data_IF_699683135676
#
_entry.id   IF_699683135676
#
_cell.length_a   1.000
_cell.length_b   1.000
_cell.length_c   1.000
_cell.angle_alpha   90.00
_cell.angle_beta   90.00
_cell.angle_gamma   90.00
#
_symmetry.space_group_name_H-M   'P 1'
#
loop_
_entity.id
_entity.type
_entity.pdbx_description
1 polymer ?
#
# COMPACT_ATOMS: atom_id res chain seq x y z
N UNK A 1 -26.02 8.67 -22.93
CA UNK A 1 -25.77 8.73 -21.39
C UNK A 1 -25.39 10.49 -21.18
N UNK A 2 -25.55 11.12 -20.00
CA UNK A 2 -24.70 12.41 -20.09
C UNK A 2 -23.37 11.89 -20.26
N UNK A 3 -22.64 12.55 -20.24
CA UNK A 3 -20.89 12.51 -19.72
C UNK A 3 -20.44 12.80 -18.55
N UNK A 4 -19.99 11.73 -18.23
CA UNK A 4 -19.29 12.08 -16.82
C UNK A 4 -19.02 13.29 -16.07
N UNK A 5 -19.14 14.23 -15.51
CA UNK A 5 -18.59 15.30 -15.46
C UNK A 5 -17.30 14.40 -14.49
N UNK A 6 -15.82 15.10 -15.39
CA UNK A 6 -14.85 15.13 -15.01
C UNK A 6 -14.72 15.22 -13.31
N UNK A 7 -14.40 14.67 -12.61
CA UNK A 7 -14.32 14.15 -11.22
C UNK A 7 -12.86 15.05 -11.22
N UNK A 8 -12.77 15.89 -10.58
CA UNK A 8 -11.34 17.18 -10.46
C UNK A 8 -10.34 15.97 -9.60
N UNK A 9 -9.58 14.93 -10.29
CA UNK A 9 -8.50 14.57 -9.99
C UNK A 9 -7.25 15.35 -8.89
N UNK A 10 -7.45 16.60 -8.78
CA UNK A 10 -6.65 17.56 -8.16
C UNK A 10 -6.84 17.06 -6.69
N UNK A 11 -8.61 17.19 -6.26
CA UNK A 11 -8.40 16.76 -4.62
C UNK A 11 -8.39 15.83 -4.40
N UNK A 12 -7.82 14.46 -5.41
CA UNK A 12 -7.83 13.50 -4.88
C UNK A 12 -6.56 12.34 -3.97
N UNK A 13 -6.69 12.46 -3.01
CA UNK A 13 -5.42 12.18 -2.24
C UNK A 13 -5.11 10.38 -2.57
N UNK A 14 -4.17 10.29 -3.08
CA UNK A 14 -3.98 8.45 -3.03
C UNK A 14 -2.90 8.30 -2.20
N UNK A 15 -3.06 6.81 -1.11
CA UNK A 15 -2.22 6.27 0.41
C UNK A 15 -1.92 5.26 -1.04
N UNK A 16 -0.47 5.71 -0.78
CA UNK A 16 0.35 4.66 -1.48
C UNK A 16 0.95 3.45 -0.60
N UNK A 17 0.72 2.43 -0.72
CA UNK A 17 0.94 1.36 0.49
C UNK A 17 1.99 0.38 0.18
N UNK A 18 3.18 -0.26 0.96
CA UNK A 18 3.61 -1.18 0.98
C UNK A 18 3.53 -2.03 1.99
N UNK A 19 3.65 -3.26 2.37
CA UNK A 19 3.62 -3.96 3.88
C UNK A 19 4.63 -5.21 3.80
N UNK A 20 5.33 -5.22 4.83
CA UNK A 20 6.03 -6.50 5.15
C UNK A 20 5.60 -7.28 5.29
N UNK A 21 5.84 -8.84 5.22
CA UNK A 21 4.41 -9.90 6.00
C UNK A 21 5.67 -11.26 6.33
N UNK A 22 5.21 -11.66 7.02
CA UNK A 22 5.81 -13.56 7.29
C UNK A 22 5.45 -14.79 6.55
N UNK A 23 4.64 -14.21 5.58
CA UNK A 23 3.86 -14.97 4.82
C UNK A 23 2.65 -14.84 4.01
N UNK A 24 1.76 -15.74 3.20
CA UNK A 24 1.14 -15.35 1.78
C UNK A 24 -0.21 -15.61 2.26
N UNK A 25 -0.92 -15.70 3.69
CA UNK A 25 -1.91 -15.70 3.80
C UNK A 25 -2.40 -14.49 5.06
N UNK A 26 -3.25 -13.79 5.04
CA UNK A 26 -3.81 -12.91 6.46
C UNK A 26 -4.30 -13.59 7.07
N UNK A 27 -3.88 -13.48 8.54
CA UNK A 27 -4.31 -14.50 9.47
C UNK A 27 -3.64 -15.84 10.13
N UNK A 28 -3.75 -16.08 9.02
CA UNK A 28 -2.38 -17.36 9.58
C UNK A 28 -1.13 -16.78 9.48
N UNK A 29 -0.05 -15.73 8.96
CA UNK A 29 0.65 -15.44 8.63
C UNK A 29 0.33 -13.48 9.18
N UNK A 30 1.28 -12.73 8.86
CA UNK A 30 0.84 -11.48 10.30
C UNK A 30 1.75 -10.59 8.96
N UNK A 31 1.21 -9.61 8.77
CA UNK A 31 2.14 -8.15 8.37
C UNK A 31 3.10 -8.11 9.77
N UNK A 32 4.11 -7.50 9.24
CA UNK A 32 5.27 -7.19 9.93
C UNK A 32 5.73 -6.02 10.00
N UNK A 33 5.35 -5.39 8.47
CA UNK A 33 5.09 -3.66 8.98
C UNK A 33 4.35 -3.13 7.69
N UNK A 34 3.84 -1.43 8.11
CA UNK A 34 3.00 -1.29 7.14
C UNK A 34 3.52 -0.09 6.99
N UNK A 35 3.77 0.56 5.62
CA UNK A 35 3.96 1.84 5.41
C UNK A 35 3.04 2.55 4.25
N UNK A 36 3.13 3.62 4.48
CA UNK A 36 2.09 4.29 3.67
C UNK A 36 2.67 6.09 3.28
N UNK A 37 2.36 6.12 1.84
CA UNK A 37 2.85 7.75 1.15
C UNK A 37 1.43 7.92 1.17
N UNK A 38 1.10 9.20 1.14
CA UNK A 38 0.13 10.18 0.73
C UNK A 38 0.85 11.59 -0.37
N UNK A 39 0.16 11.34 -1.59
CA UNK A 39 0.46 11.93 -2.70
C UNK A 39 -0.92 12.59 -3.27
N UNK A 40 -0.65 13.96 -4.01
CA UNK A 40 -1.53 13.99 -5.06
C UNK A 40 -1.59 13.57 -6.47
N UNK A 41 -2.09 13.46 -7.75
CA UNK A 41 -1.77 13.49 -8.96
C UNK A 41 -0.83 14.30 -9.41
N UNK A 42 -0.42 15.29 -9.08
CA UNK A 42 0.51 16.02 -9.38
C UNK A 42 2.05 16.03 -8.75
N UNK A 43 1.98 15.38 -7.76
CA UNK A 43 3.16 14.57 -7.14
C UNK A 43 3.44 15.53 -5.98
N UNK A 44 2.31 16.03 -5.09
CA UNK A 44 3.18 16.62 -3.70
C UNK A 44 2.46 15.89 -2.34
N UNK A 45 3.37 15.83 -1.78
CA UNK A 45 3.76 14.41 -0.95
C UNK A 45 2.80 15.25 0.20
N UNK A 46 1.93 14.84 0.90
CA UNK A 46 0.99 15.31 2.25
C UNK A 46 1.25 14.70 3.38
N UNK A 47 1.88 13.21 3.32
CA UNK A 47 2.50 12.35 4.27
C UNK A 47 2.76 11.54 4.23
N UNK A 48 3.38 11.06 5.39
CA UNK A 48 4.18 9.31 5.29
C UNK A 48 3.62 8.70 6.53
N UNK A 49 3.24 7.26 6.78
CA UNK A 49 2.39 6.34 7.85
C UNK A 49 3.68 5.21 7.83
N UNK A 50 4.00 5.06 9.15
CA UNK A 50 5.17 3.78 9.43
C UNK A 50 4.85 3.16 10.26
N UNK A 51 4.95 1.94 10.14
CA UNK A 51 4.86 1.15 11.94
C UNK A 51 5.54 -0.63 11.49
N UNK A 52 5.94 -1.03 12.47
CA UNK A 52 6.18 -2.31 12.75
C UNK A 52 5.14 -2.47 13.61
N UNK A 53 4.60 -3.66 13.11
CA UNK A 53 3.54 -4.49 14.00
C UNK A 53 3.81 -6.00 15.14
N UNK A 54 3.35 -5.71 15.65
CA UNK A 54 2.98 -7.32 16.83
C UNK A 54 2.73 -8.61 15.80
N UNK A 55 3.39 -9.74 15.62
CA UNK A 55 2.48 -10.76 15.19
C UNK A 55 0.85 -10.94 15.46
N UNK A 56 0.60 -11.52 15.20
CA UNK A 56 -1.45 -11.56 14.95
C UNK A 56 -0.93 -13.08 16.48
N UNK A 57 -1.39 -13.00 17.28
CA UNK A 57 -1.69 -14.07 18.62
C UNK A 57 -2.26 -15.50 17.70
N UNK A 58 -1.36 -16.86 17.82
CA UNK A 58 -1.44 -17.82 16.95
C UNK A 58 -1.11 -18.19 15.45
N UNK A 59 -0.97 -16.97 14.79
CA UNK A 59 -0.15 -16.77 13.94
C UNK A 59 1.10 -17.15 13.18
N UNK A 60 1.95 -17.93 12.43
CA UNK A 60 3.23 -18.57 12.37
C UNK A 60 3.69 -18.25 11.05
N UNK A 61 4.89 -17.61 11.26
CA UNK A 61 5.80 -17.49 9.98
C UNK A 61 5.92 -18.69 8.74
N UNK A 62 5.35 -17.86 7.69
CA UNK A 62 5.79 -19.77 6.78
C UNK A 62 7.18 -20.03 6.43
N UNK A 63 7.45 -21.01 6.41
CA UNK A 63 9.00 -21.40 6.58
C UNK A 63 9.63 -20.64 5.89
N UNK A 64 9.60 -20.83 4.28
CA UNK A 64 10.20 -20.70 3.41
C UNK A 64 10.58 -18.77 3.45
N UNK A 65 9.48 -17.97 3.75
CA UNK A 65 9.57 -16.74 3.64
C UNK A 65 10.23 -16.36 5.01
N UNK A 66 10.19 -16.66 6.21
CA UNK A 66 11.20 -16.78 7.05
C UNK A 66 12.71 -17.23 7.25
N UNK A 67 12.77 -18.27 6.19
CA UNK A 67 13.92 -18.28 5.51
C UNK A 67 14.69 -17.29 4.88
N UNK A 68 14.14 -16.77 4.10
CA UNK A 68 14.36 -15.50 3.32
C UNK A 68 14.44 -14.49 4.05
N UNK A 69 13.57 -14.33 5.52
CA UNK A 69 13.79 -13.23 5.80
C UNK A 69 15.19 -12.65 6.69
N UNK A 70 15.73 -14.06 7.37
CA UNK A 70 16.97 -14.54 8.04
C UNK A 70 17.88 -14.93 6.91
N UNK A 71 17.60 -14.63 5.64
CA UNK A 71 18.93 -14.34 4.74
C UNK A 71 19.65 -13.13 4.51
N UNK A 72 18.22 -12.09 4.23
CA UNK A 72 18.77 -10.58 3.98
C UNK A 72 19.64 -10.14 5.07
N UNK A 73 20.15 -8.87 4.79
CA UNK A 73 21.06 -7.82 6.04
C UNK A 73 19.93 -7.74 7.14
N UNK A 74 20.77 -7.65 8.33
CA UNK A 74 20.33 -7.92 9.24
C UNK A 74 19.74 -6.59 9.94
N UNK A 75 19.81 -5.53 9.17
CA UNK A 75 19.02 -4.12 9.13
C UNK A 75 17.59 -4.21 8.21
N UNK A 76 17.87 -5.35 6.83
CA UNK A 76 16.75 -5.54 6.25
C UNK A 76 15.35 -5.81 7.30
N UNK A 77 15.94 -7.21 8.38
CA UNK A 77 14.90 -8.03 9.04
C UNK A 77 14.80 -6.70 10.16
N UNK A 78 14.84 -6.11 10.56
CA UNK A 78 15.20 -4.96 11.84
C UNK A 78 14.45 -4.26 11.22
N UNK A 79 14.91 -3.56 10.24
CA UNK A 79 13.06 -2.43 9.62
C UNK A 79 12.05 -3.15 9.20
N UNK A 80 12.11 -4.41 9.91
CA UNK A 80 10.44 -5.13 9.68
C UNK A 80 9.91 -5.87 11.23
N UNK A 81 11.39 -5.81 12.18
CA UNK A 81 10.70 -6.44 13.36
C UNK A 81 11.24 -5.64 14.33
N UNK A 82 11.67 -4.61 14.52
CA UNK A 82 12.32 -3.95 15.69
C UNK A 82 11.47 -3.46 15.77
N UNK A 83 10.87 -3.11 17.85
CA UNK A 83 10.03 -2.34 18.35
C UNK A 83 8.46 -2.02 17.93
N UNK A 84 8.16 -3.40 17.84
CA UNK A 84 6.83 -3.78 17.20
C UNK A 84 5.92 -3.42 18.49
N UNK A 85 4.78 -2.24 17.61
CA UNK A 85 3.67 -2.19 18.26
C UNK A 85 2.44 -3.19 18.18
N UNK A 86 1.43 -3.18 18.74
CA UNK A 86 -0.08 -3.62 19.09
C UNK A 86 -0.78 -3.41 18.13
N UNK A 87 -0.80 -4.35 17.54
CA UNK A 87 -1.94 -4.42 16.34
C UNK A 87 -2.91 -3.42 16.33
N UNK A 88 -3.62 -3.54 17.16
CA UNK A 88 -4.85 -2.34 17.55
C UNK A 88 -4.81 -0.82 17.47
N UNK A 89 -3.51 -0.83 18.39
CA UNK A 89 -3.11 0.63 18.02
C UNK A 89 -2.60 1.28 16.99
N UNK A 90 -1.85 0.20 15.84
CA UNK A 90 -1.00 0.31 14.53
C UNK A 90 -2.06 1.46 13.94
N UNK A 91 -3.26 0.15 13.79
CA UNK A 91 -4.23 0.11 12.69
C UNK A 91 -4.99 1.47 13.07
N UNK A 92 -5.53 1.84 14.48
CA UNK A 92 -6.55 2.77 15.05
C UNK A 92 -5.34 4.39 14.58
N UNK A 93 -4.20 4.02 14.87
CA UNK A 93 -3.40 5.36 14.29
C UNK A 93 -3.05 5.62 13.33
N UNK A 94 -2.94 4.47 12.25
CA UNK A 94 -3.42 4.47 10.56
C UNK A 94 -4.52 5.53 10.15
N UNK A 95 -5.76 4.34 10.75
CA UNK A 95 -7.04 5.22 10.46
C UNK A 95 -7.54 7.04 10.86
N UNK A 96 -6.56 7.12 11.98
CA UNK A 96 -6.48 8.56 12.16
C UNK A 96 -5.71 9.37 11.22
N UNK A 97 -4.79 8.79 10.81
CA UNK A 97 -3.80 9.32 9.81
C UNK A 97 -4.76 9.56 8.71
N UNK A 98 -5.26 8.35 8.11
CA UNK A 98 -5.83 8.33 6.81
C UNK A 98 -6.89 9.15 6.36
N UNK A 99 -7.65 9.42 7.86
CA UNK A 99 -9.07 10.41 7.97
C UNK A 99 -8.34 11.92 8.11
N UNK A 100 -7.20 12.44 8.46
CA UNK A 100 -6.47 13.69 8.00
C UNK A 100 -6.39 14.14 6.28
N UNK A 101 -6.60 13.02 6.06
CA UNK A 101 -5.68 13.48 4.27
C UNK A 101 -7.11 14.55 3.51
N UNK A 102 -7.57 14.75 4.18
CA UNK A 102 -9.02 15.06 3.20
C UNK A 102 -9.87 14.28 3.02
N UNK A 103 -11.24 14.33 2.44
CA UNK A 103 -12.32 13.70 1.74
C UNK A 103 -12.02 12.80 0.92
N UNK A 104 -11.71 13.30 -0.25
CA UNK A 104 -11.47 11.87 -1.37
C UNK A 104 -10.32 11.22 -1.27
N UNK A 105 -9.90 9.96 -0.87
CA UNK A 105 -8.96 8.99 -0.63
C UNK A 105 -9.32 7.46 -1.19
N UNK A 106 -7.96 7.31 -1.89
CA UNK A 106 -7.74 6.42 -2.85
C UNK A 106 -6.69 5.07 -2.37
N UNK A 107 -6.90 3.67 -2.00
CA UNK A 107 -5.85 3.11 -1.63
C UNK A 107 -5.49 2.45 -3.05
N UNK A 108 -3.69 2.44 -2.54
CA UNK A 108 -2.53 2.42 -3.87
C UNK A 108 -2.08 1.36 -3.51
N UNK A 109 -1.82 0.19 -4.15
CA UNK A 109 -0.44 -0.61 -3.59
C UNK A 109 -0.08 -1.53 -5.11
N UNK A 110 0.70 -2.21 -5.21
CA UNK A 110 1.64 -2.98 -5.78
C UNK A 110 2.34 -4.29 -5.70
N UNK A 111 1.04 -5.29 -5.69
CA UNK A 111 -0.13 -6.06 -6.25
C UNK A 111 -0.97 -5.23 -5.37
N UNK A 112 -1.83 -4.84 -5.52
CA UNK A 112 -3.26 -4.34 -4.65
C UNK A 112 -4.27 -5.95 -4.22
N UNK A 113 -4.13 -7.06 -4.95
CA UNK A 113 -4.35 -8.43 -4.83
C UNK A 113 -3.82 -9.11 -3.58
N UNK A 114 -2.63 -8.08 -3.23
CA UNK A 114 -1.46 -8.91 -2.19
C UNK A 114 -1.64 -8.13 -0.85
N UNK A 115 -0.88 -6.93 -1.11
CA UNK A 115 -0.85 -5.72 -0.27
C UNK A 115 -2.70 -5.69 0.62
N UNK A 116 -3.58 -5.51 -0.44
CA UNK A 116 -4.87 -4.39 0.07
C UNK A 116 -5.33 -5.96 0.47
N UNK A 117 -4.89 -7.24 0.21
CA UNK A 117 -5.75 -8.71 0.73
C UNK A 117 -5.36 -8.37 2.43
N UNK A 118 -4.18 -7.90 2.75
CA UNK A 118 -3.55 -8.00 4.46
C UNK A 118 -3.68 -6.88 5.06
N UNK A 119 -3.76 -5.18 4.29
CA UNK A 119 -4.42 -4.14 4.82
C UNK A 119 -5.96 -4.36 5.12
N UNK A 120 -7.04 -5.02 4.36
CA UNK A 120 -8.23 -4.87 4.17
C UNK A 120 -8.47 -6.06 5.62
N UNK A 121 -7.97 -7.48 5.67
CA UNK A 121 -7.96 -8.36 6.38
C UNK A 121 -7.39 -7.52 8.18
N UNK A 122 -6.73 -6.58 8.09
CA UNK A 122 -6.32 -6.05 9.34
C UNK A 122 -7.52 -5.51 9.92
N UNK A 123 -7.61 -4.23 8.76
CA UNK A 123 -8.28 -3.32 8.72
C UNK A 123 -10.12 -3.53 10.04
N UNK A 124 -10.26 -4.51 8.98
CA UNK A 124 -11.83 -5.04 8.93
C UNK A 124 -11.73 -6.06 10.91
N UNK A 125 -10.47 -6.63 10.99
CA UNK A 125 -10.47 -7.24 12.15
C UNK A 125 -10.36 -5.97 12.96
N UNK A 126 -9.49 -5.29 13.55
CA UNK A 126 -9.05 -4.35 14.21
C UNK A 126 -9.57 -2.67 14.18
N UNK A 127 -10.61 -2.31 13.41
CA UNK A 127 -11.40 -1.23 13.20
C UNK A 127 -12.44 -1.42 12.60
N UNK A 128 -13.55 -0.27 12.33
CA UNK A 128 -14.66 -0.77 11.65
C UNK A 128 -14.83 -0.26 10.32
N UNK A 129 -13.80 -0.40 9.42
CA UNK A 129 -13.38 -0.24 8.05
C UNK A 129 -12.86 -1.43 7.65
N UNK A 130 -13.03 -1.31 6.02
CA UNK A 130 -12.16 -2.16 5.16
C UNK A 130 -11.93 -1.47 4.00
N UNK A 131 -11.03 -1.68 2.98
CA UNK A 131 -10.61 -1.42 1.74
C UNK A 131 -11.77 -0.77 0.74
N UNK A 132 -12.16 -2.03 0.78
CA UNK A 132 -13.97 -2.07 -0.19
C UNK A 132 -15.27 -2.20 0.96
N UNK A 133 -15.94 -0.97 0.71
CA UNK A 133 -17.38 -1.10 1.76
C UNK A 133 -18.27 -1.27 1.11
N UNK A 134 -19.35 -1.66 1.52
CA UNK A 134 -20.41 -1.86 0.71
C UNK A 134 -21.62 -0.66 0.42
N UNK A 135 -21.95 -0.54 -0.64
CA UNK A 135 -22.96 1.00 -1.33
C UNK A 135 -23.57 1.52 -0.30
N UNK A 136 -23.91 0.90 0.98
CA UNK A 136 -24.67 1.68 1.83
C UNK A 136 -23.91 2.25 3.34
N UNK A 137 -22.56 1.92 2.76
CA UNK A 137 -21.52 2.58 3.85
C UNK A 137 -21.55 3.83 3.93
N UNK A 138 -21.61 4.76 4.40
CA UNK A 138 -21.72 6.37 4.35
C UNK A 138 -20.05 6.73 5.25
N UNK A 139 -20.14 5.99 6.00
CA UNK A 139 -18.67 6.35 6.70
C UNK A 139 -17.86 5.96 6.09
N UNK A 140 -16.95 5.87 4.77
CA UNK A 140 -15.93 5.16 3.99
C UNK A 140 -14.20 6.00 4.37
N UNK A 141 -13.57 4.82 5.04
CA UNK A 141 -12.11 5.19 5.08
C UNK A 141 -11.46 5.62 3.75
N UNK A 142 -11.65 4.84 2.67
CA UNK A 142 -11.30 4.84 0.83
C UNK A 142 -12.58 5.28 0.33
N UNK A 143 -12.76 6.18 -1.04
CA UNK A 143 -13.52 5.97 -2.02
C UNK A 143 -13.83 5.46 -3.00
N UNK A 144 -12.66 4.64 -3.71
CA UNK A 144 -12.74 3.69 -4.49
C UNK A 144 -12.41 2.29 -3.98
N UNK A 145 -12.71 1.24 -4.64
CA UNK A 145 -11.98 0.02 -4.89
C UNK A 145 -10.87 -0.52 -4.86
N UNK A 146 -10.23 0.41 -4.59
CA UNK A 146 -8.12 0.33 -4.53
C UNK A 146 -7.89 0.32 -5.35
N UNK A 147 -6.64 1.10 -6.25
CA UNK A 147 -5.64 1.04 -7.28
C UNK A 147 -4.62 -0.23 -7.00
N UNK A 148 -4.50 -0.96 -8.32
CA UNK A 148 -3.58 -1.46 -8.68
C UNK A 148 -2.76 -0.74 -9.25
N UNK A 149 -1.74 -0.54 -8.80
CA UNK A 149 -0.18 0.50 -9.71
C UNK A 149 0.29 -0.60 -10.52
N UNK A 150 0.12 -1.95 -10.20
CA UNK A 150 1.40 -3.00 -11.39
C UNK A 150 0.25 -2.73 -12.56
N UNK A 151 -1.06 -2.98 -12.69
CA UNK A 151 -2.33 -3.18 -13.81
C UNK A 151 -2.36 -2.01 -13.68
N UNK A 152 -2.90 -0.88 -13.35
CA UNK A 152 -2.46 0.26 -14.08
C UNK A 152 -0.93 1.28 -15.31
N UNK A 153 -0.10 0.37 -14.38
CA UNK A 153 1.07 0.76 -15.20
C UNK A 153 1.67 -0.48 -15.84
N UNK A 154 1.03 -1.45 -16.35
CA UNK A 154 0.84 -2.24 -17.21
C UNK A 154 0.15 -2.16 -18.78
N UNK A 155 -1.17 -1.15 -18.17
CA UNK A 155 -2.08 -1.15 -19.43
C UNK A 155 -1.46 0.51 -19.36
N UNK A 156 -0.82 1.23 -18.99
CA UNK A 156 -0.17 2.72 -19.80
C UNK A 156 1.19 1.84 -20.53
N UNK A 157 1.63 1.08 -20.39
CA UNK A 157 3.25 1.08 -20.97
C UNK A 157 2.69 -0.15 -22.67
N UNK A 158 1.27 -0.78 -22.18
CA UNK A 158 0.75 -1.67 -23.51
C UNK A 158 1.58 -2.62 -22.99
N UNK A 159 2.07 -3.29 -21.90
CA UNK A 159 3.12 -4.46 -21.54
C UNK A 159 2.02 -5.73 -21.12
N UNK A 160 2.72 -6.76 -21.05
CA UNK A 160 2.04 -8.26 -21.36
C UNK A 160 1.54 -8.44 -19.86
N UNK A 161 0.18 -8.33 -19.14
CA UNK A 161 -0.39 -8.81 -17.97
C UNK A 161 0.12 -10.11 -17.10
N UNK A 162 0.79 -10.97 -18.44
CA UNK A 162 0.97 -12.16 -18.01
C UNK A 162 3.02 -12.48 -17.25
N UNK A 163 3.52 -11.14 -17.57
CA UNK A 163 4.81 -11.32 -17.33
C UNK A 163 5.50 -9.85 -16.85
N UNK A 164 4.50 -8.91 -17.42
CA UNK A 164 4.93 -7.29 -16.54
C UNK A 164 5.45 -7.50 -15.42
N UNK A 165 6.26 -6.58 -14.69
CA UNK A 165 7.20 -6.61 -13.77
C UNK A 165 7.41 -5.04 -13.74
N UNK A 166 6.49 -4.66 -12.61
CA UNK A 166 6.96 -2.93 -12.18
C UNK A 166 8.13 -2.73 -12.55
N UNK A 167 9.38 -3.67 -11.74
CA UNK A 167 10.39 -3.15 -11.74
C UNK A 167 11.63 -3.28 -13.05
N UNK A 168 11.31 -3.29 -14.49
CA UNK A 168 11.23 -3.59 -15.44
C UNK A 168 11.10 -2.11 -15.78
N UNK A 169 10.35 -1.35 -15.46
CA UNK A 169 10.32 0.65 -15.78
C UNK A 169 11.62 1.08 -15.51
N UNK A 170 11.62 2.36 -15.82
CA UNK A 170 12.50 3.12 -16.17
C UNK A 170 12.89 3.66 -14.29
N UNK A 171 14.04 3.82 -13.97
CA UNK A 171 14.51 3.97 -12.20
C UNK A 171 14.03 5.26 -11.65
N UNK A 172 13.85 6.53 -13.29
CA UNK A 172 13.27 7.59 -12.94
C UNK A 172 12.13 7.50 -12.32
N UNK A 173 10.68 6.52 -13.22
CA UNK A 173 9.60 6.49 -12.53
C UNK A 173 9.37 6.35 -11.01
N UNK A 174 10.43 6.17 -10.50
CA UNK A 174 10.46 5.62 -8.76
C UNK A 174 11.08 6.50 -8.47
N UNK A 175 11.54 8.18 -9.27
CA UNK A 175 12.40 8.89 -8.91
C UNK A 175 13.48 9.10 -8.10
N UNK A 176 14.07 7.67 -8.26
CA UNK A 176 15.47 7.39 -8.29
C UNK A 176 15.71 6.76 -6.68
N UNK A 177 14.36 6.39 -6.31
CA UNK A 177 14.31 5.77 -4.57
C UNK A 177 14.76 4.34 -4.92
N UNK A 178 15.51 3.67 -4.20
CA UNK A 178 15.74 2.31 -4.46
C UNK A 178 14.79 1.27 -3.25
N UNK A 179 14.52 0.10 -3.73
CA UNK A 179 13.65 -0.66 -3.57
C UNK A 179 14.61 -1.45 -2.63
N UNK A 180 14.54 -1.08 -1.03
CA UNK A 180 15.22 -1.45 -0.10
C UNK A 180 14.78 -2.90 1.03
N UNK A 181 13.57 -3.45 0.39
CA UNK A 181 12.34 -4.14 1.45
C UNK A 181 12.55 -3.80 3.26
N UNK A 182 12.58 -2.24 2.82
CA UNK A 182 11.34 -1.73 3.77
C UNK A 182 10.76 -0.93 3.19
N UNK A 183 9.38 -1.12 3.94
CA UNK A 183 7.91 -0.99 3.21
C UNK A 183 7.84 0.75 3.05
N UNK A 184 8.46 1.41 3.85
CA UNK A 184 8.51 2.94 3.55
C UNK A 184 9.15 3.38 2.49
N UNK A 185 10.09 2.86 1.90
CA UNK A 185 10.92 3.53 0.85
C UNK A 185 10.59 2.49 -0.95
N UNK A 186 9.74 1.66 -0.13
CA UNK A 186 9.26 0.86 -1.41
C UNK A 186 7.80 1.28 -1.58
N UNK A 187 7.38 2.13 -0.54
CA UNK A 187 5.83 2.98 -0.58
C UNK A 187 6.02 4.14 -1.19
N UNK A 188 7.92 5.03 -0.98
CA UNK A 188 7.83 5.99 -1.95
C UNK A 188 8.55 6.10 -3.17
N UNK A 189 8.96 4.68 -3.50
CA UNK A 189 9.39 4.19 -4.85
C UNK A 189 7.76 4.06 -5.94
N UNK A 190 6.64 3.65 -4.94
CA UNK A 190 5.88 3.65 -5.79
C UNK A 190 4.53 5.10 -5.68
N UNK A 191 4.74 6.11 -4.51
CA UNK A 191 4.47 7.35 -4.70
C UNK A 191 4.87 7.89 -6.23
N UNK A 192 6.04 8.09 -5.99
CA UNK A 192 6.20 8.21 -7.48
C UNK A 192 6.15 7.76 -8.76
N UNK A 193 5.85 5.91 -8.83
CA UNK A 193 5.53 5.20 -10.03
C UNK A 193 4.65 6.10 -10.18
N UNK A 194 3.80 5.91 -9.62
CA UNK A 194 2.14 6.40 -9.26
C UNK A 194 1.65 7.58 -10.71
N UNK A 195 2.41 8.68 -9.98
CA UNK A 195 2.69 10.02 -10.41
C UNK A 195 3.05 9.95 -11.72
N UNK A 196 4.46 8.82 -12.35
CA UNK A 196 4.80 8.78 -13.47
C UNK A 196 3.49 7.99 -14.60
N UNK A 197 3.26 6.91 -13.71
CA UNK A 197 2.07 6.44 -14.75
C UNK A 197 0.82 7.35 -15.05
N UNK A 198 0.26 8.22 -14.45
CA UNK A 198 -0.70 9.27 -14.29
C UNK A 198 -0.45 9.97 -15.38
N UNK A 199 0.84 10.69 -15.54
CA UNK A 199 0.98 11.60 -16.49
C UNK A 199 1.52 11.10 -18.07
N UNK A 200 1.75 9.74 -17.38
CA UNK A 200 2.16 8.65 -19.15
C UNK A 200 0.67 8.59 -20.00
N UNK A 201 -0.17 8.80 -18.81
CA UNK A 201 -1.89 8.19 -19.18
C UNK A 201 -2.40 9.61 -19.56
N UNK A 202 -1.93 10.64 -19.55
CA UNK A 202 -2.72 12.11 -19.78
C UNK A 202 -1.99 12.49 -21.32
#
# INVERSE_FOLDING_TARGET
MPPCEGNDMSERVYVVTDIEVDGFVPGAHSMLALASVATTAAGEQLGEFEAVLERLPGAQPHPDTWAWWTSQPPEVLAAATEDPRPVPEVMAAFVTWVRGLGEEREFVASPLGFDGTYVDHYLRRFTPYGLCQGPDETDRLFHGPGLCLKSLACGVTGGDPASFSVHDLPPAWFGDVVHTHRAIDDARGYAHLLVSVLRASS
#
